data_IF_506160158413
#
_entry.id   IF_506160158413
#
_cell.length_a   1.000
_cell.length_b   1.000
_cell.length_c   1.000
_cell.angle_alpha   90.00
_cell.angle_beta   90.00
_cell.angle_gamma   90.00
#
_symmetry.space_group_name_H-M   'P 1'
#
loop_
_entity.id
_entity.type
_entity.pdbx_description
1 polymer ?
#
# COMPACT_ATOMS: atom_id res chain seq x y z
N UNK A 1 -9.34 12.36 0.88
CA UNK A 1 -8.30 12.05 0.66
C UNK A 1 -7.18 13.35 0.27
N UNK A 2 -5.84 13.54 0.53
CA UNK A 2 -4.99 13.84 0.26
C UNK A 2 -3.67 13.08 -0.41
N UNK A 3 -3.29 13.57 -2.21
CA UNK A 3 -2.40 12.57 -2.58
C UNK A 3 -0.96 13.17 -2.36
N UNK A 4 -0.13 12.29 -2.12
CA UNK A 4 1.29 13.00 -1.81
C UNK A 4 2.31 12.25 -2.56
N UNK A 5 2.33 12.95 -4.03
CA UNK A 5 3.29 12.24 -4.99
C UNK A 5 4.62 12.09 -4.52
N UNK A 6 5.82 11.12 -5.05
CA UNK A 6 7.19 10.81 -4.74
C UNK A 6 7.48 10.11 -6.28
N UNK A 7 8.51 10.09 -5.83
CA UNK A 7 9.35 9.81 -7.52
C UNK A 7 11.12 8.91 -6.75
N UNK A 8 11.17 7.79 -6.82
CA UNK A 8 12.51 6.79 -6.17
C UNK A 8 12.92 7.27 -6.58
N UNK A 9 14.40 6.46 -6.00
CA UNK A 9 15.53 6.39 -6.73
C UNK A 9 15.68 5.88 -8.16
N UNK A 10 15.09 4.75 -8.51
CA UNK A 10 15.03 4.35 -9.82
C UNK A 10 14.12 4.57 -10.77
N UNK A 11 13.87 6.24 -10.04
CA UNK A 11 12.68 6.71 -11.52
C UNK A 11 11.29 6.65 -11.09
N UNK A 12 10.66 5.56 -10.69
CA UNK A 12 9.08 5.44 -10.15
C UNK A 12 7.97 6.45 -9.53
N UNK A 13 7.44 6.68 -10.29
CA UNK A 13 6.15 7.49 -9.78
C UNK A 13 5.74 6.36 -8.68
N UNK A 14 5.09 7.49 -7.73
CA UNK A 14 4.37 6.56 -6.64
C UNK A 14 3.37 7.41 -5.99
N UNK A 15 2.22 7.60 -5.42
CA UNK A 15 1.46 8.13 -4.49
C UNK A 15 1.26 7.66 -3.11
N UNK A 16 1.11 8.36 -2.13
CA UNK A 16 0.60 7.99 -0.78
C UNK A 16 -0.71 9.13 -0.66
N UNK A 17 -1.29 8.33 -0.04
CA UNK A 17 -2.56 8.87 1.15
C UNK A 17 -2.39 9.46 2.52
N UNK A 18 -2.76 10.78 2.48
CA UNK A 18 -2.84 11.23 3.67
C UNK A 18 -4.44 11.80 3.59
N UNK A 19 -5.10 11.44 5.04
CA UNK A 19 -6.17 12.44 5.43
C UNK A 19 -5.81 13.80 5.77
N UNK A 20 -7.15 14.46 6.60
CA UNK A 20 -7.16 15.60 6.64
C UNK A 20 -6.51 15.93 8.15
N UNK A 21 -6.48 15.23 8.88
CA UNK A 21 -5.56 14.97 10.21
C UNK A 21 -4.18 14.64 9.91
N UNK A 22 -3.39 14.53 9.06
CA UNK A 22 -2.06 14.49 8.97
C UNK A 22 -2.03 13.19 8.89
N UNK A 23 -2.43 11.89 8.98
CA UNK A 23 -2.06 10.62 8.92
C UNK A 23 -2.12 9.82 7.79
N UNK A 24 -1.21 9.47 7.78
CA UNK A 24 -0.92 8.51 6.27
C UNK A 24 -1.16 7.56 6.10
N UNK A 25 -1.64 6.66 5.37
CA UNK A 25 -2.40 5.35 4.70
C UNK A 25 -1.29 4.52 4.56
N UNK A 26 -1.11 3.40 4.83
CA UNK A 26 -0.55 2.43 4.18
C UNK A 26 -0.77 2.07 2.58
N UNK A 27 0.49 1.85 1.85
CA UNK A 27 0.62 2.23 0.54
C UNK A 27 0.20 0.81 0.05
N UNK A 28 0.11 -0.51 0.94
CA UNK A 28 -0.43 -1.70 0.83
C UNK A 28 -1.59 -2.11 1.13
N UNK A 29 -1.94 -1.51 2.84
CA UNK A 29 -3.68 -2.39 2.51
C UNK A 29 -4.79 -0.90 2.87
N UNK A 30 -3.91 0.20 2.97
CA UNK A 30 -4.95 1.06 3.37
C UNK A 30 -4.86 1.81 4.98
N UNK A 31 -4.69 1.07 5.99
CA UNK A 31 -4.66 1.09 6.91
C UNK A 31 -4.58 2.96 7.34
N UNK A 32 -4.93 3.79 7.76
CA UNK A 32 -4.37 4.75 8.75
C UNK A 32 -3.59 4.96 10.06
N UNK A 33 -2.45 4.43 9.65
CA UNK A 33 -1.65 4.36 11.03
C UNK A 33 -0.49 5.56 11.27
N UNK A 34 -0.10 5.88 10.66
CA UNK A 34 1.44 6.59 10.90
C UNK A 34 1.14 7.93 10.46
N UNK A 35 1.62 8.94 11.60
CA UNK A 35 1.58 10.34 11.84
C UNK A 35 3.02 10.86 11.12
N UNK A 36 3.93 10.02 10.25
CA UNK A 36 5.18 10.33 9.21
C UNK A 36 5.18 9.19 7.87
N UNK A 37 4.95 9.72 6.45
CA UNK A 37 4.72 9.79 5.53
C UNK A 37 6.00 8.25 5.52
N UNK A 38 5.44 6.83 4.83
CA UNK A 38 5.83 5.96 4.86
C UNK A 38 7.26 5.52 3.82
N UNK A 39 7.41 6.78 3.00
CA UNK A 39 8.21 7.04 2.30
C UNK A 39 8.44 8.71 1.92
N UNK A 40 9.23 9.46 1.81
CA UNK A 40 9.82 10.65 1.58
C UNK A 40 9.28 10.96 -0.05
N UNK A 41 9.67 11.94 -0.26
CA UNK A 41 8.94 12.71 -1.85
C UNK A 41 9.96 11.70 -2.71
N UNK A 42 11.29 11.29 -2.27
CA UNK A 42 12.69 10.79 -3.02
C UNK A 42 12.47 9.27 -2.98
N UNK A 43 11.41 8.39 -2.32
CA UNK A 43 11.41 7.13 -2.10
C UNK A 43 12.12 6.37 -0.64
N UNK A 44 12.37 7.43 -0.07
CA UNK A 44 13.43 6.68 0.90
C UNK A 44 12.68 6.58 2.14
N UNK A 45 12.40 4.74 2.81
CA UNK A 45 11.66 4.22 3.91
C UNK A 45 12.01 5.09 5.04
N UNK A 46 10.65 5.43 5.86
CA UNK A 46 10.82 5.57 6.97
C UNK A 46 11.19 4.50 8.15
N UNK A 47 11.42 3.23 7.77
CA UNK A 47 11.56 1.78 8.50
C UNK A 47 10.60 1.92 9.70
N UNK A 48 8.71 2.13 9.08
CA UNK A 48 8.12 1.53 10.12
C UNK A 48 7.42 0.88 9.73
N UNK A 49 6.62 -0.46 10.45
CA UNK A 49 5.80 -1.16 9.97
C UNK A 49 4.38 -1.14 10.09
N UNK A 50 3.35 -1.54 9.16
CA UNK A 50 2.08 -1.23 9.39
C UNK A 50 1.50 -2.80 10.37
N UNK A 51 0.05 -2.80 10.43
CA UNK A 51 -0.70 -3.88 11.17
C UNK A 51 -0.52 -5.00 10.52
N UNK A 52 -0.39 -4.54 8.74
CA UNK A 52 -0.36 -5.55 7.68
C UNK A 52 1.04 -6.59 7.93
N UNK A 53 1.98 -6.41 8.54
CA UNK A 53 2.80 -6.59 8.66
C UNK A 53 4.11 -6.34 8.22
N UNK A 54 3.85 -5.33 6.59
CA UNK A 54 4.55 -4.83 5.60
C UNK A 54 5.65 -3.50 6.47
N UNK A 55 7.03 -4.13 5.89
CA UNK A 55 7.72 -3.20 6.97
C UNK A 55 8.68 -2.37 5.46
N UNK A 56 8.55 -0.92 5.92
CA UNK A 56 9.05 0.22 4.32
C UNK A 56 10.27 0.01 5.18
N UNK A 57 10.57 -0.06 3.96
CA UNK A 57 12.27 -0.28 3.73
C UNK A 57 13.34 -1.81 3.98
N UNK A 58 11.93 -2.39 4.22
CA UNK A 58 12.41 -4.18 4.60
C UNK A 58 12.42 -4.91 3.68
N UNK A 59 10.45 -4.97 3.31
CA UNK A 59 9.97 -5.83 2.26
C UNK A 59 10.18 -5.69 1.03
N UNK A 60 9.80 -4.29 0.66
CA UNK A 60 10.18 -3.86 -0.77
C UNK A 60 11.59 -3.98 -0.66
N UNK A 61 12.52 -3.95 -0.41
CA UNK A 61 14.41 -4.02 -0.92
C UNK A 61 14.44 -5.19 -1.74
N UNK A 62 15.57 -4.91 -2.78
CA UNK A 62 15.70 -5.62 -3.42
C UNK A 62 15.79 -7.18 -2.48
N UNK A 63 16.78 -7.22 -1.76
CA UNK A 63 17.82 -8.16 -0.66
C UNK A 63 16.19 -9.06 -0.09
N UNK A 64 14.94 -8.57 0.20
CA UNK A 64 13.75 -9.41 0.35
C UNK A 64 13.54 -10.55 -0.82
N UNK A 65 14.14 -10.07 -2.02
CA UNK A 65 14.10 -11.04 -3.15
C UNK A 65 14.93 -11.14 -4.04
N UNK A 66 15.86 -12.18 -4.31
CA UNK A 66 16.62 -12.32 -5.06
C UNK A 66 16.25 -12.60 -6.74
N UNK A 67 14.84 -12.33 -7.38
CA UNK A 67 14.82 -12.78 -8.34
C UNK A 67 14.22 -11.57 -9.39
N UNK A 68 14.47 -10.59 -8.41
CA UNK A 68 13.63 -9.18 -9.24
C UNK A 68 13.74 -7.88 -8.84
N UNK A 69 14.24 -7.47 -9.22
CA UNK A 69 14.56 -5.70 -9.32
C UNK A 69 12.89 -5.42 -9.34
N UNK A 70 12.12 -5.82 -8.53
CA UNK A 70 10.42 -5.21 -8.70
C UNK A 70 10.41 -3.64 -8.09
N UNK A 71 9.88 -2.62 -8.76
CA UNK A 71 9.46 -1.42 -8.45
C UNK A 71 8.20 -1.48 -7.08
N UNK A 72 8.28 -0.25 -6.34
CA UNK A 72 7.81 -0.07 -5.20
C UNK A 72 6.03 -1.04 -5.30
N UNK A 73 5.40 -0.27 -6.42
CA UNK A 73 3.95 -0.71 -6.88
C UNK A 73 4.14 -1.97 -6.50
N UNK A 74 4.72 -2.68 -7.53
CA UNK A 74 4.99 -4.50 -7.66
C UNK A 74 5.10 -5.02 -6.59
N UNK A 75 6.07 -4.50 -5.41
CA UNK A 75 6.26 -4.79 -4.07
C UNK A 75 4.70 -4.71 -3.67
N UNK A 76 4.26 -3.88 -3.49
CA UNK A 76 3.04 -3.48 -2.39
C UNK A 76 1.86 -4.60 -2.99
N UNK A 77 1.58 -4.72 -4.45
CA UNK A 77 0.99 -5.54 -4.83
C UNK A 77 0.62 -6.83 -4.26
N UNK A 78 2.03 -7.23 -4.65
CA UNK A 78 2.39 -8.95 -4.27
C UNK A 78 2.28 -8.93 -2.51
N UNK A 79 2.21 -7.89 -1.86
CA UNK A 79 2.26 -8.24 -0.70
C UNK A 79 0.13 -7.88 -0.05
N UNK A 80 -0.27 -6.99 -0.90
CA UNK A 80 -1.82 -7.15 -0.68
C UNK A 80 -2.44 -8.56 -0.89
N UNK A 81 -2.09 -8.45 -2.01
CA UNK A 81 -2.48 -9.85 -2.55
C UNK A 81 -2.53 -11.07 -1.57
N UNK A 82 -1.49 -11.25 -0.60
CA UNK A 82 -1.37 -11.83 0.58
C UNK A 82 -1.90 -11.43 1.56
N UNK A 83 -2.29 -10.43 1.74
CA UNK A 83 -3.09 -9.37 3.30
C UNK A 83 -4.52 -9.84 2.79
N UNK A 84 -4.78 -10.14 1.61
CA UNK A 84 -6.30 -10.60 1.34
C UNK A 84 -6.55 -12.20 1.50
N UNK A 85 -5.81 -12.77 0.85
CA UNK A 85 -5.60 -14.23 1.13
C UNK A 85 -5.84 -14.53 2.55
N UNK A 86 -4.96 -14.20 3.41
CA UNK A 86 -5.40 -14.43 4.28
C UNK A 86 -6.87 -13.68 5.45
N UNK A 87 -7.07 -12.63 5.20
CA UNK A 87 -8.24 -12.17 5.43
C UNK A 87 -9.76 -12.83 4.79
N UNK A 88 -9.20 -13.43 3.92
CA UNK A 88 -10.41 -13.70 3.29
C UNK A 88 -11.96 -14.75 3.94
N UNK A 89 -11.38 -15.52 4.98
CA UNK A 89 -11.74 -16.46 5.47
C UNK A 89 -12.91 -15.74 6.90
N UNK A 90 -12.55 -14.37 7.08
CA UNK A 90 -12.95 -13.39 7.94
C UNK A 90 -13.54 -12.39 7.56
N UNK A 91 -15.15 -12.73 7.64
CA UNK A 91 -15.86 -11.36 6.73
C UNK A 91 -15.91 -10.12 7.27
N UNK A 92 -15.77 -10.01 8.57
CA UNK A 92 -15.54 -8.66 9.19
C UNK A 92 -13.98 -7.73 9.04
N UNK A 93 -13.06 -8.80 9.05
CA UNK A 93 -11.76 -8.35 8.69
C UNK A 93 -11.78 -7.88 6.65
N UNK A 94 -12.22 -8.55 5.93
CA UNK A 94 -12.53 -8.54 4.86
C UNK A 94 -13.23 -7.34 4.31
N UNK A 95 -14.00 -7.08 5.43
CA UNK A 95 -15.27 -5.42 4.77
C UNK A 95 -14.17 -4.66 5.29
N UNK A 96 -13.53 -4.64 6.43
CA UNK A 96 -12.60 -3.45 6.84
C UNK A 96 -11.22 -3.15 5.99
N UNK A 97 -10.73 -4.60 5.70
CA UNK A 97 -9.67 -4.64 4.44
C UNK A 97 -10.45 -4.53 2.88
N UNK A 98 -11.45 -3.74 2.59
CA UNK A 98 -12.44 -3.46 1.42
C UNK A 98 -12.21 -2.10 1.43
N UNK A 99 -12.65 -1.56 3.14
CA UNK A 99 -12.88 -0.21 3.51
C UNK A 99 -11.00 0.44 3.40
N UNK A 100 -10.47 -0.03 4.02
CA UNK A 100 -9.03 0.46 3.74
C UNK A 100 -8.12 0.75 2.27
N UNK A 101 -8.58 -0.13 1.18
CA UNK A 101 -8.25 -0.24 0.12
C UNK A 101 -8.60 0.92 -0.86
N UNK A 102 -9.99 0.88 -0.33
CA UNK A 102 -10.43 2.06 -0.88
C UNK A 102 -10.65 3.56 -0.87
N UNK A 103 -9.56 3.51 0.38
CA UNK A 103 -9.12 5.18 0.65
C UNK A 103 -7.89 5.29 -0.02
N UNK A 104 -7.09 4.20 -0.86
CA UNK A 104 -5.56 3.88 -1.59
C UNK A 104 -6.23 3.85 -2.83
N UNK A 105 -7.54 4.14 -3.51
CA UNK A 105 -7.28 3.80 -4.69
C UNK A 105 -7.92 2.16 -5.43
N UNK A 106 -8.11 1.37 -4.40
CA UNK A 106 -8.42 -0.12 -4.86
C UNK A 106 -10.07 -0.20 -4.63
N UNK A 107 -10.23 -1.73 -5.56
CA UNK A 107 -11.77 -2.21 -4.79
C UNK A 107 -11.01 -3.59 -5.06
N UNK A 108 -11.94 -4.40 -4.69
CA UNK A 108 -12.20 -5.82 -4.66
C UNK A 108 -12.78 -6.11 -5.78
N UNK A 109 -12.17 -7.21 -7.01
CA UNK A 109 -13.05 -7.28 -7.94
C UNK A 109 -13.92 -9.27 -6.90
N UNK A 110 -14.62 -9.78 -7.96
CA UNK A 110 -15.62 -10.75 -7.75
C UNK A 110 -14.70 -11.85 -7.15
N UNK A 111 -13.55 -11.83 -7.64
CA UNK A 111 -12.76 -13.16 -7.66
C UNK A 111 -11.20 -12.71 -6.05
N UNK A 112 -11.70 -11.54 -5.83
CA UNK A 112 -10.80 -11.21 -4.83
C UNK A 112 -9.56 -10.43 -5.06
N UNK A 113 -9.25 -10.14 -6.55
CA UNK A 113 -8.22 -9.32 -6.96
C UNK A 113 -8.40 -8.03 -6.73
N UNK A 114 -7.40 -7.14 -6.56
CA UNK A 114 -7.24 -5.81 -6.33
C UNK A 114 -7.29 -5.30 -7.38
N UNK A 115 -8.49 -4.65 -7.49
CA UNK A 115 -8.52 -3.30 -9.14
C UNK A 115 -8.50 -2.16 -8.33
N UNK A 116 -7.61 -1.31 -9.39
CA UNK A 116 -7.60 0.27 -9.30
C UNK A 116 -8.77 0.70 -9.62
N UNK A 117 -9.58 1.67 -9.01
CA UNK A 117 -10.55 2.17 -8.96
C UNK A 117 -10.40 3.27 -10.19
N UNK A 118 -11.36 2.97 -11.28
CA UNK A 118 -11.63 4.53 -12.52
C UNK A 118 -12.08 5.45 -11.72
N UNK A 119 -11.65 6.42 -12.33
CA UNK A 119 -11.69 7.74 -11.54
C UNK A 119 -13.16 8.13 -12.77
N UNK A 120 -14.01 7.74 -12.42
CA UNK A 120 -15.59 8.67 -13.39
C UNK A 120 -15.21 10.41 -13.68
N UNK A 121 -15.12 10.41 -15.05
CA UNK A 121 -14.84 11.63 -14.84
C UNK A 121 -16.12 12.73 -15.64
#
# INVERSE_FOLDING_TARGET
>A
MIKVPGVSSSGEYFELFRDEDGIYLCPVCGSAEFDEPPYDTDGNPSIQMCSCKFEFGFDDSSLASEEAVEGLEANWNRWRLGVIEQTQNSPSDLRTLEENLSNIGYQLAYDLIPVKKTSPK
#
